data_IF_813668471417
#
_entry.id   IF_813668471417
#
_cell.length_a   1.000
_cell.length_b   1.000
_cell.length_c   1.000
_cell.angle_alpha   90.00
_cell.angle_beta   90.00
_cell.angle_gamma   90.00
#
_symmetry.space_group_name_H-M   'P 1'
#
loop_
_entity.id
_entity.type
_entity.pdbx_description
1 polymer ?
#
# COMPACT_ATOMS: atom_id res chain seq x y z
N UNK A 1 -6.02 22.62 14.28
CA UNK A 1 -6.78 21.80 13.09
C UNK A 1 -6.77 20.55 13.55
N UNK A 2 -7.47 19.78 13.24
CA UNK A 2 -7.72 18.23 13.27
C UNK A 2 -6.83 17.61 11.93
N UNK A 3 -6.24 17.01 12.18
CA UNK A 3 -5.70 16.16 10.55
C UNK A 3 -7.08 15.12 10.59
N UNK A 4 -7.44 15.20 9.31
CA UNK A 4 -8.48 14.02 8.94
C UNK A 4 -8.36 13.36 7.66
N UNK A 5 -7.30 12.97 6.89
CA UNK A 5 -7.44 13.44 5.62
C UNK A 5 -6.56 11.92 5.64
N UNK A 6 -6.63 10.98 4.63
CA UNK A 6 -6.27 9.73 4.31
C UNK A 6 -5.62 9.77 3.15
N UNK A 7 -4.80 9.42 2.65
CA UNK A 7 -4.13 9.13 1.15
C UNK A 7 -3.41 7.86 1.21
N UNK A 8 -4.43 6.95 0.03
CA UNK A 8 -3.22 5.44 -0.36
C UNK A 8 -3.55 5.80 -1.47
N UNK A 9 -1.88 5.42 -1.90
CA UNK A 9 -1.44 5.63 -3.43
C UNK A 9 -1.30 4.22 -4.08
N UNK A 10 -1.15 4.02 -5.06
CA UNK A 10 -1.13 2.69 -5.97
C UNK A 10 -2.05 1.66 -5.28
N UNK A 11 -3.95 1.97 -5.16
CA UNK A 11 -4.78 1.54 -4.09
C UNK A 11 -5.82 1.29 -4.88
N UNK A 12 -6.25 0.53 -5.87
CA UNK A 12 -7.22 -0.27 -6.79
C UNK A 12 -8.34 -0.20 -5.69
N UNK A 13 -8.04 -1.02 -4.91
CA UNK A 13 -8.69 -1.77 -3.55
C UNK A 13 -9.66 -1.46 -2.72
N UNK A 14 -9.10 0.45 -2.37
CA UNK A 14 -9.31 1.12 -1.32
C UNK A 14 -9.70 0.40 -0.07
N UNK A 15 -9.61 -0.94 0.05
CA UNK A 15 -9.29 -1.94 2.01
C UNK A 15 -8.77 -1.15 2.21
N UNK A 16 -7.80 -0.45 2.39
CA UNK A 16 -6.95 0.15 2.90
C UNK A 16 -7.78 1.81 3.95
N UNK A 17 -8.69 2.19 3.47
CA UNK A 17 -9.17 3.39 3.95
C UNK A 17 -10.88 3.06 3.81
N UNK A 18 -11.58 2.12 4.00
CA UNK A 18 -12.70 2.00 4.23
C UNK A 18 -13.31 1.84 4.99
N UNK A 19 -12.76 1.84 6.57
CA UNK A 19 -12.83 1.93 8.18
C UNK A 19 -12.63 3.83 8.28
N UNK A 20 -11.74 3.86 7.79
CA UNK A 20 -11.13 5.96 7.60
C UNK A 20 -12.70 6.55 7.33
N UNK A 21 -13.18 6.05 6.14
CA UNK A 21 -14.21 6.33 5.47
C UNK A 21 -15.73 6.23 6.07
N UNK A 22 -15.91 5.38 6.72
CA UNK A 22 -16.93 5.14 7.58
C UNK A 22 -16.82 6.05 8.66
N UNK A 23 -15.85 6.21 9.40
CA UNK A 23 -15.10 7.09 10.53
C UNK A 23 -15.68 8.32 10.31
N UNK A 24 -15.90 8.90 8.92
CA UNK A 24 -15.92 10.15 8.46
C UNK A 24 -14.97 10.98 8.06
N UNK A 25 -13.47 10.53 7.67
CA UNK A 25 -12.92 10.89 7.20
C UNK A 25 -12.45 11.30 5.75
N UNK A 26 -11.89 11.84 4.94
CA UNK A 26 -11.56 12.26 3.87
C UNK A 26 -10.88 11.23 3.24
N UNK A 27 -10.96 10.51 2.43
CA UNK A 27 -9.71 9.60 1.65
C UNK A 27 -9.68 9.66 0.27
N UNK A 28 -8.16 9.90 0.14
CA UNK A 28 -8.13 10.19 -1.75
C UNK A 28 -7.47 8.60 -1.72
N UNK A 29 -7.57 7.99 -2.50
CA UNK A 29 -6.90 6.58 -2.95
C UNK A 29 -6.76 6.82 -4.78
N UNK A 30 -5.38 7.05 -5.01
CA UNK A 30 -4.55 7.02 -6.36
C UNK A 30 -4.03 6.17 -7.09
N UNK A 31 -4.57 5.53 -8.04
CA UNK A 31 -4.30 4.55 -9.45
C UNK A 31 -4.99 5.03 -10.29
N UNK A 32 -3.97 4.06 -11.56
CA UNK A 32 -3.86 4.23 -13.17
C UNK A 32 -4.99 3.44 -13.27
N UNK A 33 -5.68 2.05 -13.10
CA UNK A 33 -6.61 1.21 -13.11
C UNK A 33 -7.81 2.15 -12.93
N UNK A 34 -8.02 3.16 -11.90
CA UNK A 34 -9.42 3.87 -12.11
C UNK A 34 -9.78 4.49 -12.97
N UNK A 35 -11.67 4.87 -12.90
CA UNK A 35 -11.79 5.58 -14.10
C UNK A 35 -10.79 6.97 -14.05
N UNK A 36 -10.58 7.26 -15.36
CA UNK A 36 -9.99 8.79 -15.40
C UNK A 36 -10.45 9.87 -15.08
N UNK A 37 -9.83 10.88 -14.58
CA UNK A 37 -9.46 11.76 -13.45
C UNK A 37 -10.02 11.83 -12.00
N UNK A 38 -10.87 12.76 -10.98
CA UNK A 38 -11.40 12.71 -9.68
C UNK A 38 -12.71 12.44 -9.99
N UNK A 39 -12.78 11.72 -8.81
CA UNK A 39 -14.19 11.20 -8.81
C UNK A 39 -14.42 10.41 -7.58
N UNK A 40 -15.72 11.47 -6.79
CA UNK A 40 -15.69 11.35 -5.47
C UNK A 40 -16.63 10.57 -5.27
N UNK A 41 -17.20 9.48 -4.01
CA UNK A 41 -18.18 8.49 -3.74
C UNK A 41 -18.27 8.66 -2.27
N UNK A 42 -19.03 9.33 -1.51
CA UNK A 42 -19.10 9.62 0.05
C UNK A 42 -17.81 9.98 0.23
N UNK A 43 -17.24 9.80 1.48
CA UNK A 43 -16.03 10.22 1.78
C UNK A 43 -14.42 10.10 1.31
N UNK A 44 -14.37 8.69 0.10
CA UNK A 44 -13.48 8.39 -0.95
C UNK A 44 -13.33 8.83 -2.23
N UNK A 45 -12.59 10.08 -2.51
CA UNK A 45 -12.21 10.00 -3.79
C UNK A 45 -11.32 9.24 -4.64
N UNK A 46 -11.56 8.95 -5.19
CA UNK A 46 -10.55 8.14 -6.41
C UNK A 46 -10.00 9.18 -7.31
N UNK A 47 -8.66 8.56 -7.86
CA UNK A 47 -7.68 9.54 -8.95
C UNK A 47 -7.52 8.53 -10.18
N UNK A 48 -7.97 8.35 -11.09
CA UNK A 48 -7.79 7.60 -12.09
C UNK A 48 -6.71 8.34 -12.94
N UNK A 49 -5.36 8.54 -11.68
CA UNK A 49 -4.23 8.90 -13.01
C UNK A 49 -2.45 8.79 -12.33
N UNK A 50 -1.82 8.56 -13.51
CA UNK A 50 -0.29 8.39 -12.72
C UNK A 50 -0.05 9.45 -11.37
N UNK A 51 0.77 8.68 -10.59
CA UNK A 51 1.16 9.81 -8.94
C UNK A 51 1.79 10.93 -9.43
N UNK A 52 2.88 10.49 -10.05
CA UNK A 52 3.52 12.04 -10.66
C UNK A 52 2.80 12.96 -10.74
N UNK A 53 1.80 12.98 -11.99
CA UNK A 53 0.28 13.81 -12.04
C UNK A 53 -0.51 14.10 -11.64
N UNK A 54 -0.65 13.43 -10.34
CA UNK A 54 -1.64 13.68 -9.27
C UNK A 54 -1.01 14.11 -7.89
N UNK A 55 0.31 14.30 -8.11
CA UNK A 55 0.94 15.02 -7.25
C UNK A 55 0.98 16.38 -7.84
N UNK A 56 0.67 16.73 -8.82
CA UNK A 56 1.21 17.83 -9.54
C UNK A 56 -0.56 18.90 -9.28
N UNK A 57 -1.56 17.87 -9.42
CA UNK A 57 -2.90 18.57 -9.60
C UNK A 57 -3.72 18.59 -8.08
N UNK A 58 -3.21 17.64 -7.03
CA UNK A 58 -3.41 17.52 -5.77
C UNK A 58 -3.06 18.83 -4.99
N UNK A 59 -1.67 19.19 -5.07
CA UNK A 59 -0.91 20.56 -4.89
C UNK A 59 -1.49 21.85 -5.37
N UNK A 60 -1.54 21.68 -6.36
CA UNK A 60 -2.14 23.01 -6.83
C UNK A 60 -3.67 23.34 -6.49
N UNK A 61 -4.67 22.16 -6.50
CA UNK A 61 -5.96 22.19 -6.19
C UNK A 61 -5.98 22.33 -4.54
N UNK A 62 -5.42 21.64 -3.72
CA UNK A 62 -5.42 21.36 -2.91
C UNK A 62 -4.33 21.79 -1.45
N UNK A 63 -3.42 22.80 -1.79
CA UNK A 63 -2.48 23.20 -1.22
C UNK A 63 -2.35 23.81 0.81
N UNK A 64 -3.77 23.68 1.10
CA UNK A 64 -4.04 23.95 2.53
C UNK A 64 -4.34 22.32 3.18
N UNK A 65 -4.87 20.81 2.29
CA UNK A 65 -5.23 19.41 2.77
C UNK A 65 -3.52 18.94 3.24
N UNK A 66 -2.46 19.72 2.61
CA UNK A 66 -1.26 18.90 2.61
C UNK A 66 -1.03 18.91 4.49
N UNK A 67 -1.22 19.85 5.11
CA UNK A 67 -1.26 19.60 6.39
C UNK A 67 -2.18 19.14 7.20
N UNK A 68 -3.64 18.58 6.91
CA UNK A 68 -4.13 18.21 7.55
C UNK A 68 -4.33 16.27 6.99
N UNK A 69 -3.00 15.60 6.45
CA UNK A 69 -3.34 14.32 6.19
C UNK A 69 -2.67 13.85 7.84
N UNK A 70 -3.63 12.96 7.94
CA UNK A 70 -3.59 12.34 9.16
C UNK A 70 -2.51 11.19 8.91
N UNK A 71 -2.80 10.29 7.82
CA UNK A 71 -1.99 9.02 7.85
C UNK A 71 -1.58 8.70 5.75
N UNK A 72 -0.76 8.14 5.82
CA UNK A 72 -0.50 7.80 4.06
C UNK A 72 0.05 6.95 4.37
N UNK A 73 -0.76 5.45 2.81
CA UNK A 73 0.21 4.60 2.42
C UNK A 73 0.58 4.33 1.27
N UNK A 74 1.03 3.67 1.09
CA UNK A 74 1.59 3.73 -0.39
C UNK A 74 1.61 2.22 -1.21
N UNK A 75 1.82 1.64 -2.13
CA UNK A 75 1.33 -0.04 -2.33
C UNK A 75 2.64 0.08 -3.86
N UNK A 76 3.55 0.93 -4.19
CA UNK A 76 3.97 0.74 -5.64
C UNK A 76 4.17 -0.98 -5.87
N UNK A 77 4.34 -0.84 -7.20
CA UNK A 77 4.16 -1.82 -8.00
C UNK A 77 4.86 -3.05 -8.24
N UNK A 78 4.99 -4.29 -7.09
CA UNK A 78 5.94 -5.05 -7.01
C UNK A 78 6.49 -5.82 -8.58
N UNK A 79 6.01 -6.06 -9.58
CA UNK A 79 6.11 -6.26 -10.84
C UNK A 79 7.77 -6.26 -11.12
N UNK A 80 8.53 -5.36 -10.63
CA UNK A 80 9.96 -5.23 -11.01
C UNK A 80 10.89 -5.15 -9.99
N UNK A 81 10.25 -5.63 -8.83
CA UNK A 81 11.25 -5.64 -7.66
C UNK A 81 11.13 -6.70 -6.67
N UNK A 82 10.17 -7.38 -6.52
CA UNK A 82 10.07 -8.54 -5.89
C UNK A 82 10.66 -10.00 -5.99
N UNK A 83 11.82 -10.26 -5.34
CA UNK A 83 12.77 -11.49 -5.47
C UNK A 83 11.81 -12.58 -5.41
N UNK A 84 10.91 -13.08 -5.95
CA UNK A 84 10.08 -14.05 -6.61
C UNK A 84 9.87 -13.49 -8.11
N UNK A 85 10.28 -12.68 -8.59
CA UNK A 85 10.01 -12.11 -10.09
C UNK A 85 11.57 -12.64 -10.59
N UNK A 86 12.39 -12.19 -9.64
CA UNK A 86 14.17 -11.80 -10.37
C UNK A 86 14.37 -13.07 -10.96
N UNK A 87 14.30 -13.72 -11.68
CA UNK A 87 14.64 -14.88 -12.56
C UNK A 87 14.43 -14.15 -14.20
N UNK A 88 13.25 -13.07 -13.88
CA UNK A 88 13.15 -12.40 -15.25
C UNK A 88 13.09 -11.14 -15.34
N UNK A 89 14.25 -10.90 -14.53
CA UNK A 89 14.98 -9.42 -14.22
C UNK A 89 15.45 -9.56 -15.64
N UNK A 90 16.78 -9.67 -15.72
CA UNK A 90 17.70 -9.67 -16.69
C UNK A 90 16.41 -9.84 -18.31
N UNK A 91 16.09 -10.23 -18.32
CA UNK A 91 15.41 -10.43 -20.20
C UNK A 91 14.14 -9.55 -19.90
N UNK A 92 13.94 -8.91 -18.58
CA UNK A 92 12.94 -7.36 -18.74
C UNK A 92 13.63 -6.33 -19.12
N UNK A 93 14.94 -6.16 -18.21
CA UNK A 93 15.54 -5.20 -18.59
C UNK A 93 16.03 -5.46 -20.21
N UNK A 94 16.58 -6.05 -20.94
CA UNK A 94 17.01 -6.51 -22.08
C UNK A 94 15.80 -6.01 -22.97
N UNK A 95 14.36 -6.47 -22.34
CA UNK A 95 13.47 -5.69 -23.24
C UNK A 95 12.80 -4.21 -23.75
N UNK A 96 12.74 -3.66 -22.06
CA UNK A 96 12.39 -2.71 -21.82
C UNK A 96 14.09 -1.88 -20.64
N UNK A 97 14.72 -1.33 -21.43
CA UNK A 97 15.69 -0.71 -20.36
C UNK A 97 14.98 0.21 -19.55
N UNK A 98 15.72 0.30 -17.97
CA UNK A 98 15.62 0.69 -16.98
C UNK A 98 14.05 0.27 -16.24
N UNK A 99 13.60 -0.75 -16.80
CA UNK A 99 12.66 -1.04 -15.85
C UNK A 99 12.50 -1.28 -14.32
N UNK A 100 13.22 -1.27 -13.84
CA UNK A 100 14.38 -1.09 -12.49
C UNK A 100 14.29 -0.18 -11.77
N UNK A 101 14.92 0.91 -12.73
CA UNK A 101 15.24 2.05 -12.08
C UNK A 101 13.77 2.54 -11.92
N UNK A 102 13.10 2.81 -13.11
CA UNK A 102 11.44 3.01 -13.08
C UNK A 102 10.71 2.70 -11.95
N UNK A 103 10.82 1.35 -11.36
CA UNK A 103 9.67 1.10 -9.98
C UNK A 103 10.77 1.56 -8.77
N UNK A 104 11.60 1.50 -9.06
CA UNK A 104 12.31 2.37 -8.19
C UNK A 104 12.16 3.77 -7.27
N UNK A 105 11.77 4.43 -8.82
CA UNK A 105 11.38 6.39 -8.60
C UNK A 105 9.69 5.99 -7.95
N UNK A 106 9.11 5.13 -8.40
CA UNK A 106 8.19 5.15 -7.47
C UNK A 106 8.00 4.83 -6.06
N UNK A 107 9.27 3.81 -5.36
CA UNK A 107 9.12 3.82 -4.29
C UNK A 107 10.01 5.16 -3.54
N UNK A 108 10.90 6.08 -4.20
CA UNK A 108 11.49 7.11 -3.76
C UNK A 108 10.43 8.10 -3.72
N UNK A 109 9.50 8.11 -4.78
CA UNK A 109 8.30 9.11 -5.20
C UNK A 109 7.26 8.97 -3.86
N UNK A 110 7.39 7.63 -3.32
CA UNK A 110 6.50 7.60 -2.01
C UNK A 110 7.35 8.09 -0.83
N UNK A 111 8.26 8.01 -0.63
CA UNK A 111 8.72 8.32 0.35
C UNK A 111 9.10 10.02 0.60
N UNK A 112 9.20 10.60 -0.55
CA UNK A 112 9.36 11.91 -0.93
C UNK A 112 7.50 12.74 -0.54
N UNK A 113 6.78 12.05 -1.17
CA UNK A 113 5.35 12.46 -0.83
C UNK A 113 5.11 12.39 0.69
N UNK A 114 5.16 10.83 1.48
CA UNK A 114 4.93 10.68 2.48
C UNK A 114 6.00 11.62 3.64
N UNK A 115 7.10 12.23 3.66
CA UNK A 115 7.48 12.92 3.98
C UNK A 115 7.02 14.70 4.10
N UNK A 116 6.71 14.81 3.23
CA UNK A 116 5.71 16.21 2.52
C UNK A 116 4.76 16.47 3.62
N UNK A 117 3.75 15.31 3.53
CA UNK A 117 2.35 15.17 4.46
C UNK A 117 2.86 15.70 5.97
N UNK A 118 3.76 15.08 6.40
CA UNK A 118 4.74 15.38 8.14
C UNK A 118 3.74 14.30 8.67
N UNK A 119 3.32 13.04 8.51
CA UNK A 119 2.19 12.06 9.23
C UNK A 119 3.34 10.84 8.88
N UNK A 120 2.72 9.85 9.93
CA UNK A 120 3.16 8.43 9.95
C UNK A 120 2.42 8.48 8.42
N UNK A 121 3.65 7.47 7.98
CA UNK A 121 3.19 6.53 6.72
C UNK A 121 3.77 5.19 6.52
N UNK A 122 3.70 4.51 5.69
CA UNK A 122 4.46 3.31 5.35
C UNK A 122 4.44 2.84 3.67
N UNK A 123 5.35 2.62 3.31
CA UNK A 123 5.61 1.90 1.82
C UNK A 123 5.01 0.35 1.77
N UNK A 124 4.29 -0.33 1.45
CA UNK A 124 4.24 -1.53 1.20
C UNK A 124 4.98 -2.20 -0.12
N UNK A 125 5.59 -3.69 0.57
CA UNK A 125 6.23 -4.35 -1.02
C UNK A 125 6.29 -5.36 -0.12
N UNK A 126 6.20 -6.69 -0.85
CA UNK A 126 6.77 -8.03 -0.90
C UNK A 126 8.36 -7.97 -1.14
N UNK A 127 9.00 -9.37 -0.24
CA UNK A 127 10.61 -9.40 -0.25
C UNK A 127 11.04 -8.78 -1.59
N UNK A 128 11.38 -7.53 -1.90
CA UNK A 128 12.14 -7.15 -2.75
C UNK A 128 13.47 -6.51 -2.94
N UNK A 129 13.72 -6.58 -3.92
CA UNK A 129 15.39 -5.33 -4.33
C UNK A 129 15.50 -4.25 -3.63
N UNK A 130 14.38 -3.75 -3.17
CA UNK A 130 14.26 -2.20 -2.65
C UNK A 130 15.43 -2.28 -1.27
N UNK A 131 15.39 -3.70 -0.80
CA UNK A 131 16.38 -3.69 0.49
C UNK A 131 17.57 -3.75 0.39
N UNK A 132 18.42 -3.99 -1.15
CA UNK A 132 19.70 -4.44 -1.10
C UNK A 132 20.19 -3.01 -2.26
N UNK A 133 19.12 -2.32 -2.86
CA UNK A 133 19.12 -0.69 -3.60
C UNK A 133 19.24 0.18 -2.52
N UNK A 134 18.18 0.54 -1.42
CA UNK A 134 17.76 1.67 -1.07
C UNK A 134 18.09 1.38 0.60
N UNK A 135 17.12 0.76 0.88
CA UNK A 135 17.68 0.23 2.79
C UNK A 135 16.62 -0.49 3.25
N UNK A 136 17.24 -1.46 4.45
CA UNK A 136 16.04 -2.65 4.75
C UNK A 136 14.50 -2.34 5.09
N UNK A 137 13.76 -2.75 5.02
CA UNK A 137 12.17 -2.62 5.97
C UNK A 137 12.48 -2.49 6.93
N UNK A 138 11.63 -1.45 7.73
CA UNK A 138 11.34 -1.24 9.23
C UNK A 138 11.30 -2.26 10.25
N UNK A 139 9.73 -3.54 9.50
CA UNK A 139 8.81 -4.17 9.75
C UNK A 139 8.71 -5.04 8.82
N UNK A 140 8.55 -5.89 8.99
CA UNK A 140 7.78 -7.47 8.19
C UNK A 140 6.67 -7.99 8.94
N UNK A 141 5.60 -8.33 8.26
CA UNK A 141 4.24 -9.26 8.90
C UNK A 141 3.73 -10.10 7.77
N UNK A 142 3.49 -10.94 8.41
CA UNK A 142 2.58 -12.03 7.38
C UNK A 142 0.78 -11.43 7.84
N UNK A 143 -0.29 -11.83 6.55
CA UNK A 143 -1.38 -11.41 7.14
C UNK A 143 -2.42 -11.90 8.41
N UNK A 144 -1.96 -13.47 8.71
CA UNK A 144 -2.47 -13.84 9.78
C UNK A 144 -1.91 -13.62 11.07
N UNK A 145 -1.03 -12.43 10.70
CA UNK A 145 -0.79 -11.62 12.17
C UNK A 145 -1.49 -10.99 13.07
N UNK A 146 -2.39 -10.23 11.93
CA UNK A 146 -3.66 -9.06 11.95
C UNK A 146 -5.03 -9.61 11.79
N UNK A 147 -5.07 -11.18 11.71
CA UNK A 147 -6.08 -11.80 11.22
C UNK A 147 -7.06 -11.70 12.03
N UNK A 148 -7.39 -11.89 13.89
CA UNK A 148 -8.15 -11.24 14.69
C UNK A 148 -8.26 -10.06 14.70
N UNK A 149 -8.04 -8.73 13.74
CA UNK A 149 -9.26 -7.79 13.56
C UNK A 149 -9.90 -8.29 13.28
N UNK A 150 -11.25 -7.01 13.64
CA UNK A 150 -12.41 -6.91 12.48
C UNK A 150 -12.14 -7.08 10.64
N UNK A 151 -13.13 -8.05 10.59
CA UNK A 151 -12.60 -8.12 8.86
C UNK A 151 -11.93 -9.14 8.50
N UNK A 152 -10.63 -9.06 9.51
CA UNK A 152 -9.35 -10.10 9.05
C UNK A 152 -10.05 -12.00 9.26
N UNK A 153 -10.84 -12.00 9.45
CA UNK A 153 -10.84 -13.50 9.19
C UNK A 153 -10.53 -14.81 8.24
N UNK A 154 -10.39 -13.63 7.11
CA UNK A 154 -9.86 -14.35 6.18
C UNK A 154 -8.35 -14.01 5.74
N UNK A 155 -7.58 -13.61 6.54
CA UNK A 155 -6.14 -13.31 6.25
C UNK A 155 -5.57 -14.49 7.05
N UNK A 156 -5.78 -15.50 7.28
CA UNK A 156 -5.15 -17.03 7.49
C UNK A 156 -4.28 -17.36 6.53
N UNK A 157 -3.13 -16.55 5.83
CA UNK A 157 -2.34 -17.04 5.55
C UNK A 157 -1.07 -16.54 4.97
N UNK A 158 -0.47 -17.03 4.79
CA UNK A 158 1.40 -16.58 4.99
C UNK A 158 1.75 -15.68 3.12
N UNK A 159 2.39 -14.73 3.89
CA UNK A 159 2.71 -13.23 2.71
C UNK A 159 3.45 -12.72 3.50
N UNK A 160 4.97 -12.95 3.23
CA UNK A 160 5.72 -11.86 3.85
C UNK A 160 5.90 -10.41 3.42
N UNK A 161 5.34 -9.60 3.69
CA UNK A 161 5.13 -8.30 3.59
C UNK A 161 6.23 -7.34 4.41
N UNK A 162 6.55 -6.97 3.46
CA UNK A 162 7.65 -5.69 4.62
C UNK A 162 7.28 -4.05 4.09
N UNK A 163 7.67 -3.30 5.28
CA UNK A 163 7.06 -2.10 5.14
C UNK A 163 8.15 -0.93 5.46
N UNK A 164 8.28 -0.26 4.89
CA UNK A 164 9.40 1.24 4.90
C UNK A 164 9.11 2.05 5.14
N UNK A 165 8.85 2.29 6.79
CA UNK A 165 8.35 3.81 7.32
C UNK A 165 8.91 4.75 7.79
N UNK A 166 8.68 6.24 8.09
CA UNK A 166 9.08 6.91 8.98
C UNK A 166 9.13 6.65 10.59
N UNK A 167 9.70 7.77 11.14
CA UNK A 167 9.77 7.97 12.56
C UNK A 167 8.82 7.98 13.26
N UNK A 168 7.53 8.57 12.99
CA UNK A 168 6.35 8.96 13.33
C UNK A 168 5.26 7.17 13.24
N UNK A 169 5.97 6.72 12.46
CA UNK A 169 4.99 5.30 12.11
C UNK A 169 5.20 4.14 13.47
N UNK A 170 4.05 3.75 14.16
CA UNK A 170 4.30 2.46 14.98
C UNK A 170 3.75 1.37 14.59
N UNK A 171 4.32 0.65 14.49
CA UNK A 171 3.70 -0.93 13.95
C UNK A 171 2.54 -0.87 14.80
N UNK A 172 0.85 -1.38 14.67
CA UNK A 172 0.16 -1.77 15.20
C UNK A 172 0.73 -3.37 16.52
N UNK A 173 -0.53 -3.20 17.12
CA UNK A 173 -0.04 -4.61 17.81
C UNK A 173 -0.86 -5.57 17.17
N UNK A 174 0.17 -6.92 17.04
CA UNK A 174 -0.52 -8.23 16.64
C UNK A 174 -1.87 -8.61 17.00
N UNK A 175 -2.60 -9.27 16.39
CA UNK A 175 -3.94 -10.07 16.77
C UNK A 175 -3.41 -11.43 15.97
N UNK A 176 -2.42 -12.10 16.17
CA UNK A 176 -2.97 -13.69 15.15
C UNK A 176 -3.75 -14.48 15.11
N UNK A 177 -4.34 -14.85 14.18
CA UNK A 177 -5.31 -15.98 14.27
C UNK A 177 -4.83 -17.30 13.73
N UNK A 178 -5.02 -18.59 14.22
CA UNK A 178 -4.13 -20.19 13.70
C UNK A 178 -4.39 -20.16 12.23
N UNK A 179 -3.31 -20.46 11.71
CA UNK A 179 -2.99 -21.41 10.36
C UNK A 179 -3.65 -22.49 9.89
N UNK A 180 -4.50 -22.27 9.03
CA UNK A 180 -5.21 -23.81 8.89
C UNK A 180 -3.59 -24.14 7.80
N UNK A 181 -3.06 -25.62 7.71
CA UNK A 181 -2.04 -26.16 7.26
C UNK A 181 -2.11 -26.47 6.19
N UNK A 182 -3.75 -26.56 5.56
CA UNK A 182 -4.09 -26.67 3.48
C UNK A 182 -4.22 -25.56 3.42
N UNK A 183 -4.17 -24.21 3.83
CA UNK A 183 -4.43 -23.24 2.89
C UNK A 183 -4.23 -22.04 3.29
N UNK A 184 -3.02 -22.18 4.28
CA UNK A 184 -1.98 -20.81 4.74
C UNK A 184 -1.16 -20.57 3.30
N UNK A 185 -0.86 -21.29 2.52
CA UNK A 185 -0.04 -20.91 1.55
C UNK A 185 -0.77 -20.35 -0.07
N UNK A 186 -2.05 -20.06 0.17
CA UNK A 186 -2.56 -20.35 -0.97
C UNK A 186 -2.45 -19.27 -1.53
N UNK A 187 -2.06 -18.30 -1.37
CA UNK A 187 -1.19 -16.92 -1.97
C UNK A 187 -0.48 -17.27 -3.38
N UNK A 188 0.75 -18.53 -2.80
CA UNK A 188 2.11 -19.33 -3.52
C UNK A 188 1.52 -20.17 -4.41
N UNK A 189 0.25 -20.37 -3.90
CA UNK A 189 -0.24 -21.99 -5.00
C UNK A 189 -1.03 -21.35 -6.75
N UNK A 190 -1.46 -19.96 -6.41
CA UNK A 190 -2.67 -19.58 -7.15
C UNK A 190 -1.45 -19.40 -8.55
N UNK A 191 -1.82 -19.86 -9.69
CA UNK A 191 -1.26 -20.24 -10.96
C UNK A 191 -1.11 -19.10 -11.62
N UNK A 192 -0.68 -19.04 -13.08
CA UNK A 192 -0.93 -17.94 -14.05
C UNK A 192 -2.57 -17.83 -14.29
N UNK A 193 -2.75 -16.70 -13.96
CA UNK A 193 -4.47 -15.76 -14.10
C UNK A 193 -4.30 -14.28 -14.17
N UNK A 194 -4.94 -13.70 -15.46
CA UNK A 194 -5.25 -12.49 -15.53
C UNK A 194 -5.32 -11.59 -13.88
N UNK A 195 -5.89 -11.95 -12.57
CA UNK A 195 -6.50 -11.80 -11.58
C UNK A 195 -5.35 -12.24 -10.40
N UNK A 196 -4.12 -12.89 -10.96
CA UNK A 196 -3.48 -13.00 -9.88
C UNK A 196 -2.71 -12.23 -9.47
N UNK A 197 -2.56 -11.14 -10.12
CA UNK A 197 -1.89 -9.99 -9.68
C UNK A 197 -2.06 -9.24 -8.87
N UNK A 198 -3.84 -8.84 -8.83
CA UNK A 198 -4.96 -8.06 -8.36
C UNK A 198 -4.91 -8.82 -6.60
N UNK A 199 -5.28 -9.97 -6.83
CA UNK A 199 -5.36 -10.87 -5.65
C UNK A 199 -3.94 -10.61 -4.52
N UNK A 200 -3.01 -11.19 -5.28
CA UNK A 200 -1.53 -10.92 -4.58
C UNK A 200 -1.54 -10.20 -4.09
N UNK A 201 -1.76 -8.54 -4.64
CA UNK A 201 -1.79 -7.43 -4.18
C UNK A 201 -2.45 -6.48 -2.92
N UNK A 202 -4.01 -7.85 -2.70
CA UNK A 202 -4.77 -7.39 -2.21
C UNK A 202 -4.17 -6.89 -0.45
N UNK A 203 -4.53 -5.37 -0.09
CA UNK A 203 -4.37 -5.61 1.42
C UNK A 203 -5.36 -6.15 2.47
N UNK A 204 -4.15 -7.05 2.77
CA UNK A 204 -5.27 -7.89 4.52
C UNK A 204 -5.63 -6.66 5.00
N UNK A 205 -7.18 -6.95 5.39
CA UNK A 205 -8.31 -6.49 6.01
C UNK A 205 -8.12 -6.08 7.72
N UNK A 206 -7.33 -7.42 8.20
CA UNK A 206 -6.91 -7.24 9.28
C UNK A 206 -6.22 -6.37 9.70
N UNK A 207 -4.97 -6.00 8.75
CA UNK A 207 -3.94 -5.25 9.13
C UNK A 207 -4.63 -3.95 8.83
N UNK A 208 -5.20 -3.45 7.55
CA UNK A 208 -5.96 -2.21 7.51
C UNK A 208 -7.18 -1.92 8.83
N UNK A 209 -7.50 -2.47 9.12
CA UNK A 209 -8.23 -2.83 10.84
C UNK A 209 -7.33 -1.74 11.47
N UNK A 210 -6.24 -2.90 11.71
CA UNK A 210 -5.14 -2.59 12.98
C UNK A 210 -5.09 -0.87 12.71
N UNK A 211 -4.45 -0.76 11.66
CA UNK A 211 -4.01 0.78 11.26
C UNK A 211 -4.51 1.66 11.61
N UNK A 212 -6.20 1.42 10.97
CA UNK A 212 -7.19 2.18 11.30
C UNK A 212 -7.53 2.60 13.02
N UNK A 213 -7.10 1.35 13.84
CA UNK A 213 -7.38 1.58 15.40
C UNK A 213 -6.66 2.40 15.86
N UNK A 214 -5.57 1.90 15.66
CA UNK A 214 -4.02 2.66 16.28
C UNK A 214 -3.82 4.06 16.01
N UNK A 215 -4.05 5.04 14.43
CA UNK A 215 -4.11 6.15 14.61
C UNK A 215 -5.68 6.87 14.18
N UNK A 216 -6.76 6.57 14.29
CA UNK A 216 -7.87 7.12 13.92
C UNK A 216 -7.84 8.12 15.89
N UNK A 217 -8.38 9.43 15.78
CA UNK A 217 -7.93 10.68 16.53
C UNK A 217 -9.46 9.80 17.00
#
# INVERSE_FOLDING_TARGET
>A
MFKNIIISCFDLSGVMVEEWAKAGYECHIVDTQHEQGEHTIGNITKWGMDVFEWEKVFLEKYPDKIKNVLFASFFPPCTDLAVSGARWFKNKEEKNPGTRERAMNLVYWSDKIGKLFDCPYFIENPVSVISSIWRKPNHSFHPYEYGGYEGGSDDGYTKKTCLWTNEKFILPPKKPIELDPLTHDRIHKKGPSADRQNFRSKTPKGFARAIFEQYKN
#
